data_IF_795381676674
#
_entry.id   IF_795381676674
#
_cell.length_a   1.000
_cell.length_b   1.000
_cell.length_c   1.000
_cell.angle_alpha   90.00
_cell.angle_beta   90.00
_cell.angle_gamma   90.00
#
_symmetry.space_group_name_H-M   'P 1'
#
loop_
_entity.id
_entity.type
_entity.pdbx_description
1 polymer ?
#
# COMPACT_ATOMS: atom_id res chain seq x y z
N UNK A 1 -11.83 -12.12 -16.47
CA UNK A 1 -10.65 -13.10 -16.91
C UNK A 1 -9.55 -13.53 -15.39
N UNK A 2 -9.99 -14.33 -14.78
CA UNK A 2 -9.22 -15.01 -13.54
C UNK A 2 -7.67 -14.42 -13.78
N UNK A 3 -7.13 -13.63 -13.28
CA UNK A 3 -6.09 -12.85 -13.24
C UNK A 3 -4.90 -13.97 -12.89
N UNK A 4 -3.96 -14.52 -13.73
CA UNK A 4 -2.73 -15.12 -12.85
C UNK A 4 -2.38 -14.77 -11.57
N UNK A 5 -1.66 -16.24 -10.68
CA UNK A 5 -0.82 -15.92 -9.69
C UNK A 5 0.81 -15.80 -10.22
N UNK A 6 0.83 -14.22 -9.89
CA UNK A 6 2.66 -13.73 -10.27
C UNK A 6 3.24 -14.23 -9.00
N UNK A 7 3.20 -14.15 -7.74
CA UNK A 7 3.74 -14.63 -6.50
C UNK A 7 2.62 -15.26 -5.40
N UNK A 8 3.47 -16.26 -5.03
CA UNK A 8 2.81 -16.93 -3.99
C UNK A 8 3.81 -17.31 -2.95
N UNK A 9 3.26 -16.76 -1.83
CA UNK A 9 3.78 -17.39 0.04
C UNK A 9 3.13 -18.43 0.35
N UNK A 10 4.10 -19.47 0.49
CA UNK A 10 3.58 -20.64 1.29
C UNK A 10 3.72 -20.67 2.41
N UNK A 11 3.14 -20.88 3.42
CA UNK A 11 3.40 -21.14 4.96
C UNK A 11 5.29 -20.22 5.58
N UNK A 12 5.08 -18.97 4.66
CA UNK A 12 6.44 -18.51 4.83
C UNK A 12 6.77 -18.15 6.79
N UNK A 13 7.84 -18.40 6.92
CA UNK A 13 8.19 -18.19 8.15
C UNK A 13 9.90 -17.27 8.45
N UNK A 14 10.04 -16.25 9.25
CA UNK A 14 11.07 -15.50 9.13
C UNK A 14 11.29 -15.13 10.88
N UNK A 15 12.32 -15.24 11.59
CA UNK A 15 12.65 -14.76 12.85
C UNK A 15 14.09 -14.09 12.89
N UNK A 16 14.50 -13.21 13.79
CA UNK A 16 15.82 -12.73 14.04
C UNK A 16 15.82 -12.63 15.04
N UNK A 17 17.29 -13.18 15.79
CA UNK A 17 17.55 -13.37 17.11
C UNK A 17 16.89 -13.99 18.54
N UNK A 18 15.96 -14.85 17.48
CA UNK A 18 14.89 -15.64 18.25
C UNK A 18 13.21 -15.06 18.08
N UNK A 19 13.01 -13.94 17.83
CA UNK A 19 11.75 -13.18 17.59
C UNK A 19 11.28 -13.40 16.43
N UNK A 20 9.97 -13.97 16.28
CA UNK A 20 9.25 -13.87 15.00
C UNK A 20 8.69 -12.29 13.99
N UNK A 21 9.41 -12.48 13.31
CA UNK A 21 9.26 -11.31 12.58
C UNK A 21 7.53 -11.67 11.13
N UNK A 22 7.72 -12.84 10.97
CA UNK A 22 6.81 -13.44 10.21
C UNK A 22 6.12 -14.55 10.41
N UNK A 23 5.12 -14.64 10.39
CA UNK A 23 4.51 -16.25 11.06
C UNK A 23 3.32 -16.58 10.40
N UNK A 24 3.94 -18.04 9.36
CA UNK A 24 3.23 -19.19 8.68
C UNK A 24 2.37 -17.92 7.87
N UNK A 25 3.35 -17.43 7.28
CA UNK A 25 2.36 -16.54 6.11
C UNK A 25 1.98 -16.99 4.72
N UNK A 26 0.90 -17.06 4.43
CA UNK A 26 0.35 -17.30 3.26
C UNK A 26 -0.76 -16.11 2.30
N UNK A 27 -0.13 -15.89 1.54
CA UNK A 27 -0.27 -14.65 0.48
C UNK A 27 0.22 -14.96 -0.78
N UNK A 28 -0.99 -14.89 -1.77
CA UNK A 28 -0.88 -14.77 -3.61
C UNK A 28 -0.71 -13.39 -4.08
N UNK A 29 -0.18 -13.26 -5.01
CA UNK A 29 -0.27 -11.54 -6.09
C UNK A 29 -0.32 -11.93 -7.14
N UNK A 30 -1.13 -11.09 -7.37
CA UNK A 30 -1.76 -11.20 -8.70
C UNK A 30 -1.01 -10.43 -10.00
N UNK A 31 -0.72 -10.77 -11.13
CA UNK A 31 -0.72 -10.06 -11.98
C UNK A 31 -1.17 -8.52 -12.00
N UNK A 32 -0.32 -7.85 -12.86
CA UNK A 32 -0.73 -6.76 -13.24
C UNK A 32 -2.05 -5.54 -11.86
N UNK A 33 -1.64 -6.19 -10.76
CA UNK A 33 -2.35 -5.67 -9.61
C UNK A 33 -1.41 -4.31 -8.52
N UNK A 34 -1.88 -3.20 -7.91
CA UNK A 34 -1.49 -3.07 -7.12
C UNK A 34 -1.37 -2.96 -5.58
N UNK A 35 -0.80 -4.21 -4.94
CA UNK A 35 -0.95 -4.54 -3.65
C UNK A 35 -0.69 -4.14 -2.44
N UNK A 36 -1.04 -3.75 -1.56
CA UNK A 36 0.03 -3.11 -0.26
C UNK A 36 -0.52 -3.34 1.06
N UNK A 37 1.25 -3.95 1.19
CA UNK A 37 1.03 -4.41 3.15
C UNK A 37 0.99 -3.37 3.54
N UNK A 38 -0.06 -3.12 4.80
CA UNK A 38 0.30 -1.78 5.46
C UNK A 38 -0.29 -2.99 7.03
N UNK A 39 0.41 -1.75 8.08
CA UNK A 39 0.52 -2.48 9.91
C UNK A 39 1.40 -1.72 10.35
N UNK A 40 1.27 -1.54 11.54
CA UNK A 40 2.12 -0.74 12.62
C UNK A 40 3.37 -1.33 12.20
N UNK A 41 4.35 -0.39 12.98
CA UNK A 41 5.94 -0.35 12.37
C UNK A 41 6.51 -2.01 13.83
N UNK A 42 7.29 -2.64 12.84
CA UNK A 42 7.66 -4.09 13.43
C UNK A 42 6.66 -5.14 12.75
N UNK A 43 5.55 -5.17 12.35
CA UNK A 43 4.87 -6.16 12.06
C UNK A 43 5.20 -7.23 10.84
N UNK A 44 6.40 -7.09 10.35
CA UNK A 44 6.68 -7.71 9.05
C UNK A 44 7.05 -7.37 7.98
N UNK A 45 6.34 -5.95 7.33
CA UNK A 45 6.39 -5.64 6.03
C UNK A 45 7.14 -5.59 5.19
N UNK A 46 8.50 -4.67 5.85
CA UNK A 46 9.60 -4.59 4.92
C UNK A 46 10.36 -5.86 5.23
N UNK A 47 10.00 -7.19 6.05
CA UNK A 47 10.94 -7.96 6.07
C UNK A 47 10.31 -9.47 5.00
N UNK A 48 8.87 -9.42 4.64
CA UNK A 48 7.94 -9.55 4.30
C UNK A 48 8.75 -9.12 2.33
N UNK A 49 8.32 -8.14 2.39
CA UNK A 49 9.46 -7.17 0.77
C UNK A 49 10.61 -7.50 0.24
N UNK A 50 11.51 -7.96 1.38
CA UNK A 50 12.61 -8.28 1.21
C UNK A 50 13.16 -9.88 1.11
N UNK A 51 12.06 -10.62 1.87
CA UNK A 51 12.00 -11.73 1.37
C UNK A 51 11.23 -12.17 -0.31
N UNK A 52 10.69 -11.67 -0.70
CA UNK A 52 10.20 -10.84 -1.98
C UNK A 52 11.35 -10.79 -3.06
N UNK A 53 11.87 -9.89 -2.12
CA UNK A 53 13.19 -9.19 -3.12
C UNK A 53 14.24 -9.84 -3.32
N UNK A 54 14.37 -11.22 -2.32
CA UNK A 54 15.69 -11.95 -2.41
C UNK A 54 16.82 -10.99 -1.68
N UNK A 55 16.31 -10.59 -0.72
CA UNK A 55 17.61 -9.47 -0.14
C UNK A 55 17.72 -10.56 1.09
N UNK A 56 16.40 -11.08 1.55
CA UNK A 56 16.10 -12.27 2.79
C UNK A 56 16.44 -13.27 2.33
N UNK A 57 15.91 -14.45 2.89
CA UNK A 57 15.63 -15.81 2.91
C UNK A 57 14.70 -16.18 3.95
N UNK A 58 13.35 -16.48 3.67
CA UNK A 58 12.48 -17.58 4.80
C UNK A 58 13.67 -18.66 5.40
N UNK A 59 12.83 -19.08 6.69
CA UNK A 59 13.74 -19.74 7.46
C UNK A 59 12.84 -20.94 7.28
N UNK A 60 11.06 -20.85 6.90
CA UNK A 60 10.37 -22.09 6.27
C UNK A 60 9.81 -21.43 5.59
N UNK A 61 8.95 -22.40 5.07
CA UNK A 61 8.18 -22.16 3.44
C UNK A 61 8.64 -21.64 2.09
N UNK A 62 8.05 -21.64 1.57
CA UNK A 62 8.52 -21.41 -0.41
C UNK A 62 7.65 -19.79 -0.81
N UNK A 63 8.79 -19.33 -1.47
CA UNK A 63 8.31 -18.39 -2.20
C UNK A 63 8.48 -19.01 -3.73
N UNK A 64 7.05 -18.77 -4.45
CA UNK A 64 7.09 -19.39 -5.71
C UNK A 64 6.95 -18.13 -6.52
N UNK A 65 7.22 -18.17 -7.71
CA UNK A 65 7.24 -16.75 -8.84
C UNK A 65 6.81 -17.49 -9.91
N UNK A 66 6.17 -16.75 -11.10
CA UNK A 66 6.04 -17.37 -12.12
C UNK A 66 5.91 -19.24 -12.22
N UNK A 67 5.04 -19.68 -11.14
CA UNK A 67 5.54 -21.47 -10.58
C UNK A 67 6.79 -21.83 -10.38
N UNK A 68 8.15 -21.11 -10.04
CA UNK A 68 9.15 -21.23 -9.48
C UNK A 68 9.94 -21.00 -8.93
N UNK A 69 10.00 -22.00 -7.25
CA UNK A 69 10.80 -21.68 -6.06
C UNK A 69 11.90 -20.67 -6.55
N UNK A 70 12.00 -19.67 -5.24
CA UNK A 70 12.72 -19.13 -5.72
C UNK A 70 13.86 -18.47 -4.49
N UNK A 71 13.44 -19.05 -3.07
CA UNK A 71 14.41 -18.83 -2.03
C UNK A 71 15.61 -18.92 -2.26
N UNK A 72 16.13 -19.39 -2.52
CA UNK A 72 17.94 -19.02 -3.01
C UNK A 72 18.29 -18.77 -4.10
N UNK A 73 16.93 -17.94 -5.18
CA UNK A 73 17.68 -17.05 -6.09
C UNK A 73 17.78 -15.46 -5.64
N UNK A 74 19.33 -15.00 -5.76
CA UNK A 74 19.59 -13.82 -5.43
C UNK A 74 18.68 -12.54 -6.40
N UNK A 75 18.74 -11.13 -5.99
CA UNK A 75 17.83 -10.28 -6.21
C UNK A 75 18.10 -9.95 -7.78
N UNK A 76 19.59 -9.93 -8.57
CA UNK A 76 19.21 -9.76 -9.63
C UNK A 76 18.81 -10.68 -10.81
N UNK A 77 18.91 -12.19 -10.21
CA UNK A 77 18.12 -13.26 -10.82
C UNK A 77 16.25 -13.27 -10.95
N UNK A 78 15.62 -12.29 -9.97
CA UNK A 78 14.29 -12.37 -10.02
C UNK A 78 13.81 -11.37 -10.76
N UNK A 79 12.85 -11.35 -11.50
CA UNK A 79 12.25 -10.45 -12.44
C UNK A 79 11.46 -9.34 -11.63
N UNK A 80 12.10 -8.57 -10.91
CA UNK A 80 11.76 -7.76 -9.81
C UNK A 80 12.73 -6.04 -9.85
N UNK A 81 12.46 -5.17 -10.13
CA UNK A 81 13.17 -4.18 -8.99
C UNK A 81 12.81 -3.40 -7.93
N UNK A 82 13.32 -2.58 -6.94
CA UNK A 82 13.04 -2.32 -6.04
C UNK A 82 13.72 -0.75 -5.85
N UNK A 83 12.44 0.02 -5.00
CA UNK A 83 12.90 1.27 -4.86
C UNK A 83 12.75 1.51 -3.06
N UNK A 84 13.95 1.35 -2.42
CA UNK A 84 14.09 1.43 -1.13
C UNK A 84 13.81 3.19 -0.67
N UNK A 85 13.05 3.48 0.72
CA UNK A 85 13.02 4.23 1.26
C UNK A 85 13.29 5.59 1.40
N UNK A 86 15.25 5.09 1.43
CA UNK A 86 16.21 6.73 1.42
C UNK A 86 16.62 6.58 -0.55
N UNK A 87 15.66 6.34 -1.27
CA UNK A 87 16.17 6.23 -2.66
C UNK A 87 16.85 5.58 -3.13
N UNK A 88 18.28 5.49 -2.34
CA UNK A 88 19.56 4.67 -2.99
C UNK A 88 20.12 5.40 -4.06
N UNK A 89 19.72 6.20 -4.51
CA UNK A 89 20.56 7.12 -5.51
C UNK A 89 21.86 7.69 -5.34
N UNK A 90 22.56 7.41 -6.52
CA UNK A 90 24.27 7.30 -6.64
C UNK A 90 24.58 9.11 -6.64
N UNK A 91 25.50 9.76 -5.83
CA UNK A 91 25.01 11.01 -5.79
C UNK A 91 26.71 11.70 -6.51
N UNK A 92 27.35 10.97 -6.68
CA UNK A 92 28.59 10.94 -8.22
C UNK A 92 27.55 10.84 -9.36
N UNK A 93 26.70 10.41 -9.47
CA UNK A 93 25.96 10.64 -11.32
C UNK A 93 24.90 11.29 -10.98
N UNK A 94 24.66 12.26 -12.41
CA UNK A 94 23.96 13.03 -12.95
C UNK A 94 22.03 12.15 -12.68
N UNK A 95 21.01 12.90 -13.35
CA UNK A 95 19.74 12.27 -13.31
C UNK A 95 19.91 10.82 -14.03
N UNK A 96 20.35 11.21 -15.60
CA UNK A 96 20.62 10.31 -16.81
C UNK A 96 21.57 8.77 -16.61
N UNK A 97 22.51 9.48 -15.48
CA UNK A 97 23.64 8.18 -15.17
C UNK A 97 22.50 7.40 -13.69
N UNK A 98 21.99 7.89 -13.05
CA UNK A 98 21.07 7.31 -11.95
C UNK A 98 20.22 6.38 -12.65
N UNK A 99 19.72 6.96 -13.64
CA UNK A 99 18.16 6.40 -14.15
C UNK A 99 19.06 5.25 -15.38
N UNK A 100 19.98 5.47 -16.31
CA UNK A 100 20.35 4.46 -17.21
C UNK A 100 21.33 3.48 -16.04
N UNK A 101 21.75 3.68 -15.05
CA UNK A 101 22.86 2.78 -14.40
C UNK A 101 22.77 1.38 -14.49
N UNK A 102 21.33 0.65 -14.58
CA UNK A 102 21.02 -0.95 -14.56
C UNK A 102 21.43 -1.22 -16.10
N UNK A 103 21.26 -0.46 -17.43
CA UNK A 103 21.20 -0.43 -18.58
C UNK A 103 23.08 -0.56 -18.91
N UNK A 104 23.53 0.44 -18.30
CA UNK A 104 24.79 0.56 -18.74
C UNK A 104 25.88 -0.25 -17.89
N UNK A 105 25.72 -1.13 -17.31
CA UNK A 105 26.15 -2.18 -16.45
C UNK A 105 26.18 -3.38 -17.17
N UNK A 106 25.20 -3.50 -17.82
CA UNK A 106 24.89 -5.03 -18.87
C UNK A 106 25.82 -5.01 -20.11
N UNK A 107 26.46 -6.16 -20.27
CA UNK A 107 27.48 -6.28 -21.32
C UNK A 107 26.63 -6.50 -23.00
N UNK A 108 27.08 -6.35 -23.88
CA UNK A 108 26.84 -5.97 -25.04
C UNK A 108 25.62 -6.81 -25.82
N UNK A 109 26.11 -8.44 -25.47
CA UNK A 109 24.88 -9.37 -25.40
C UNK A 109 23.58 -9.11 -24.53
N UNK A 110 23.48 -8.69 -23.71
CA UNK A 110 22.58 -8.42 -22.47
C UNK A 110 22.19 -7.64 -23.12
N UNK A 111 22.72 -6.40 -23.52
CA UNK A 111 21.37 -5.12 -24.11
C UNK A 111 20.85 -6.13 -25.57
N UNK A 112 21.68 -6.39 -26.49
CA UNK A 112 21.14 -7.33 -27.53
C UNK A 112 19.81 -8.17 -27.29
N UNK A 113 19.89 -8.62 -26.14
CA UNK A 113 19.06 -9.49 -25.47
C UNK A 113 17.31 -8.68 -24.84
N UNK A 114 18.01 -7.77 -24.55
CA UNK A 114 17.53 -6.51 -23.76
C UNK A 114 16.20 -5.88 -24.66
N UNK A 115 16.68 -5.60 -26.01
CA UNK A 115 16.36 -4.91 -26.67
C UNK A 115 15.49 -5.39 -27.85
N UNK A 116 16.48 -6.79 -28.14
CA UNK A 116 15.96 -7.82 -29.55
C UNK A 116 16.85 -7.25 -30.50
N UNK A 117 17.10 -8.29 -31.08
CA UNK A 117 18.80 -8.08 -32.02
C UNK A 117 17.65 -7.48 -34.03
N UNK A 118 16.16 -7.19 -33.71
CA UNK A 118 15.48 -6.48 -34.80
C UNK A 118 15.07 -5.45 -34.45
N UNK A 119 14.82 -5.12 -33.07
CA UNK A 119 15.27 -3.73 -32.70
C UNK A 119 16.49 -2.53 -33.03
N UNK A 120 17.51 -3.14 -32.48
CA UNK A 120 18.54 -2.42 -32.52
C UNK A 120 18.96 -2.81 -34.14
N UNK A 121 18.72 -3.25 -35.08
CA UNK A 121 18.96 -3.26 -36.21
C UNK A 121 18.11 -2.25 -37.47
N UNK A 122 16.73 -2.33 -36.47
CA UNK A 122 15.93 -1.21 -37.20
C UNK A 122 16.60 0.20 -36.66
N UNK A 123 17.13 -0.05 -35.65
CA UNK A 123 17.90 1.39 -35.21
C UNK A 123 19.29 1.51 -35.91
N UNK A 124 20.21 0.79 -36.08
CA UNK A 124 21.38 0.67 -37.07
C UNK A 124 20.93 1.46 -38.37
N UNK A 125 19.44 0.75 -39.10
CA UNK A 125 18.90 1.43 -40.41
C UNK A 125 18.09 2.88 -40.14
N UNK A 126 17.76 3.55 -39.24
CA UNK A 126 17.33 4.84 -38.67
C UNK A 126 18.99 5.24 -39.13
N UNK A 127 19.54 5.58 -37.88
CA UNK A 127 20.88 6.25 -38.15
C UNK A 127 21.81 6.29 -39.23
N UNK A 128 21.57 5.20 -40.16
CA UNK A 128 22.99 5.17 -41.37
C UNK A 128 21.68 4.42 -42.69
N UNK A 129 21.30 5.55 -43.09
CA UNK A 129 19.59 5.31 -43.88
C UNK A 129 20.15 5.28 -45.77
N UNK A 130 21.46 5.50 -45.81
CA UNK A 130 22.03 5.03 -47.23
C UNK A 130 23.12 3.92 -47.18
N UNK A 131 22.95 3.04 -46.26
CA UNK A 131 23.52 1.65 -46.06
C UNK A 131 23.02 0.97 -47.05
N UNK A 132 23.74 -0.31 -47.74
CA UNK A 132 23.41 -1.42 -48.47
C UNK A 132 22.68 -2.60 -47.72
N UNK A 133 21.28 -2.82 -48.19
CA UNK A 133 20.32 -3.89 -47.12
C UNK A 133 21.03 -4.76 -47.29
N UNK A 134 21.88 -4.90 -48.17
CA UNK A 134 22.39 -6.58 -47.90
C UNK A 134 23.48 -6.68 -46.91
N UNK A 135 24.30 -5.59 -46.61
CA UNK A 135 25.13 -5.64 -45.83
C UNK A 135 25.24 -5.85 -44.36
N UNK A 136 25.64 -6.63 -43.50
CA UNK A 136 25.50 -6.86 -42.11
C UNK A 136 25.99 -5.68 -41.61
N UNK A 137 25.43 -5.27 -40.05
CA UNK A 137 25.59 -4.05 -39.26
C UNK A 137 27.33 -4.83 -39.20
N UNK A 138 28.27 -3.33 -38.80
CA UNK A 138 29.66 -3.58 -38.71
C UNK A 138 29.40 -3.62 -37.03
N UNK A 139 29.91 -3.97 -35.76
CA UNK A 139 30.13 -4.01 -34.32
C UNK A 139 30.05 -2.47 -33.38
N UNK A 140 30.35 -1.20 -34.67
CA UNK A 140 30.23 0.16 -34.45
C UNK A 140 29.32 0.51 -34.43
N UNK A 141 28.98 0.06 -35.61
CA UNK A 141 27.40 0.94 -35.91
C UNK A 141 26.43 0.48 -34.85
N UNK A 142 26.56 -1.39 -34.19
CA UNK A 142 25.36 -1.71 -33.57
C UNK A 142 25.65 -1.35 -31.97
N UNK A 143 27.24 -0.74 -31.62
CA UNK A 143 27.36 -0.36 -30.50
C UNK A 143 26.61 0.79 -30.30
N UNK A 144 26.78 1.88 -31.44
CA UNK A 144 25.89 3.15 -31.33
C UNK A 144 24.30 3.09 -31.41
N UNK A 145 23.63 2.14 -32.07
CA UNK A 145 22.81 2.09 -31.67
C UNK A 145 22.00 1.59 -30.71
N UNK A 146 22.77 0.69 -29.67
CA UNK A 146 22.11 0.44 -28.83
C UNK A 146 22.40 1.58 -27.37
N UNK A 147 23.59 2.53 -28.05
CA UNK A 147 23.42 3.63 -27.11
C UNK A 147 22.47 4.52 -27.37
N UNK A 148 22.13 4.79 -28.84
CA UNK A 148 20.71 5.83 -29.34
C UNK A 148 19.36 4.88 -28.20
N UNK A 149 19.32 3.81 -28.49
CA UNK A 149 18.33 2.88 -27.42
C UNK A 149 18.16 3.29 -25.85
N UNK A 150 19.57 3.32 -25.33
CA UNK A 150 19.44 3.63 -23.94
C UNK A 150 18.94 5.02 -23.95
N UNK A 151 19.90 6.07 -24.55
CA UNK A 151 19.07 6.69 -24.67
C UNK A 151 17.75 7.48 -24.59
N UNK A 152 17.10 6.79 -25.62
CA UNK A 152 15.59 7.40 -25.64
C UNK A 152 14.71 6.26 -24.30
N UNK A 153 15.33 5.19 -23.68
CA UNK A 153 14.79 4.44 -22.85
C UNK A 153 14.57 5.34 -21.64
N UNK A 154 16.27 6.00 -21.48
CA UNK A 154 16.16 7.37 -20.22
C UNK A 154 15.14 8.51 -20.79
N UNK A 155 14.99 8.69 -21.85
CA UNK A 155 13.81 9.95 -21.83
C UNK A 155 12.28 9.55 -21.79
N UNK A 156 11.87 8.20 -22.30
CA UNK A 156 10.87 7.67 -22.22
C UNK A 156 10.72 7.37 -20.50
N UNK A 157 11.62 6.79 -19.94
CA UNK A 157 11.46 6.69 -18.25
C UNK A 157 11.36 8.52 -17.49
N UNK A 158 12.18 9.31 -17.67
CA UNK A 158 12.13 10.39 -17.23
C UNK A 158 10.56 11.38 -17.64
N UNK A 159 10.37 11.48 -18.79
CA UNK A 159 8.91 11.25 -19.28
C UNK A 159 7.86 10.91 -18.25
N UNK A 160 7.55 9.34 -18.26
CA UNK A 160 6.74 8.59 -17.46
C UNK A 160 6.97 8.96 -16.06
N UNK A 161 7.90 9.95 -15.14
CA UNK A 161 7.93 10.45 -14.24
C UNK A 161 8.04 11.79 -13.64
N UNK A 162 7.53 12.51 -15.37
CA UNK A 162 7.68 13.82 -15.66
C UNK A 162 8.70 14.99 -15.12
N UNK A 163 10.17 14.14 -15.82
CA UNK A 163 10.99 14.74 -14.88
C UNK A 163 11.90 14.87 -16.55
N UNK A 164 11.14 15.09 -17.41
CA UNK A 164 11.84 15.56 -18.94
C UNK A 164 12.36 17.19 -18.99
N UNK A 165 14.14 16.33 -19.69
CA UNK A 165 14.96 17.56 -19.46
C UNK A 165 15.57 17.95 -18.29
N UNK A 166 15.48 17.53 -17.59
CA UNK A 166 16.60 16.84 -16.38
C UNK A 166 17.28 15.90 -16.36
N UNK A 167 18.05 15.48 -17.62
CA UNK A 167 18.92 14.44 -17.33
C UNK A 167 20.28 14.81 -17.11
N UNK A 168 20.79 16.36 -17.73
CA UNK A 168 22.26 16.79 -16.84
C UNK A 168 22.07 17.12 -15.29
N UNK A 169 20.95 17.08 -14.84
CA UNK A 169 21.06 17.97 -12.98
C UNK A 169 21.66 16.66 -12.22
N UNK A 170 22.08 17.54 -11.26
CA UNK A 170 23.17 16.40 -10.33
C UNK A 170 21.75 16.19 -9.06
N UNK A 171 21.63 14.68 -8.65
CA UNK A 171 20.97 14.58 -7.78
C UNK A 171 20.36 15.18 -6.45
N UNK A 172 21.67 15.83 -6.19
CA UNK A 172 21.68 16.44 -4.79
C UNK A 172 21.08 17.73 -4.88
N UNK A 173 21.12 18.20 -6.08
CA UNK A 173 19.81 19.40 -6.30
C UNK A 173 18.18 19.42 -6.66
N UNK A 174 18.24 17.96 -6.47
CA UNK A 174 16.41 17.82 -6.93
C UNK A 174 16.03 17.64 -5.17
N UNK A 175 14.63 18.37 -5.45
CA UNK A 175 13.72 17.84 -4.22
C UNK A 175 13.70 16.12 -4.16
N UNK A 176 12.97 15.97 -2.65
CA UNK A 176 13.20 14.63 -2.08
C UNK A 176 12.00 13.85 -3.30
N UNK A 177 10.50 14.77 -3.70
CA UNK A 177 10.02 13.88 -4.86
C UNK A 177 10.50 13.85 -6.05
N UNK A 178 11.44 14.75 -6.16
CA UNK A 178 11.82 14.75 -7.87
C UNK A 178 12.96 13.26 -7.04
N UNK A 179 13.85 13.37 -6.32
CA UNK A 179 14.63 12.39 -6.07
C UNK A 179 14.21 10.72 -6.06
N UNK A 180 12.53 10.57 -5.48
CA UNK A 180 11.94 9.86 -5.42
C UNK A 180 11.54 9.54 -7.11
N UNK A 181 10.83 10.46 -7.52
CA UNK A 181 10.96 9.84 -9.75
C UNK A 181 11.91 9.31 -10.03
N UNK A 182 12.99 9.90 -9.75
CA UNK A 182 14.32 9.51 -10.31
C UNK A 182 14.53 7.97 -9.80
N UNK A 183 14.38 7.52 -8.66
CA UNK A 183 14.60 6.29 -8.27
C UNK A 183 13.69 5.36 -8.92
N UNK A 184 12.36 5.62 -8.58
CA UNK A 184 11.38 4.73 -9.42
C UNK A 184 11.65 5.01 -11.09
N UNK A 185 11.71 6.18 -12.02
CA UNK A 185 12.56 5.89 -13.33
C UNK A 185 13.92 4.49 -13.19
N UNK A 186 14.59 4.88 -12.91
CA UNK A 186 15.80 3.81 -12.95
C UNK A 186 15.14 2.77 -12.23
N UNK A 187 14.38 2.58 -11.73
CA UNK A 187 13.86 0.79 -11.36
C UNK A 187 12.78 0.63 -12.37
N UNK A 188 12.45 1.64 -13.53
CA UNK A 188 11.04 0.97 -14.67
C UNK A 188 11.91 0.87 -15.94
N UNK A 189 12.86 1.63 -16.02
CA UNK A 189 14.15 1.58 -17.55
C UNK A 189 14.26 -0.11 -17.33
N UNK A 190 14.60 -0.67 -16.39
CA UNK A 190 14.67 -2.19 -16.62
C UNK A 190 13.82 -3.06 -16.97
N UNK A 191 12.43 -2.88 -17.06
CA UNK A 191 10.95 -2.89 -17.80
C UNK A 191 11.01 -4.61 -16.75
N UNK A 192 10.88 -4.05 -15.44
CA UNK A 192 10.67 -5.45 -14.81
C UNK A 192 9.40 -5.94 -14.65
N UNK A 193 8.68 -7.03 -14.09
CA UNK A 193 7.38 -7.51 -13.92
C UNK A 193 6.84 -7.08 -12.77
N UNK A 194 7.24 -6.93 -11.94
CA UNK A 194 7.24 -6.45 -10.34
C UNK A 194 7.82 -5.15 -9.97
N UNK A 195 7.58 -4.62 -9.44
CA UNK A 195 8.26 -3.26 -8.58
C UNK A 195 7.92 -3.04 -7.15
N UNK A 196 8.36 -3.28 -6.19
CA UNK A 196 8.56 -3.48 -5.19
C UNK A 196 8.68 -1.72 -4.71
N UNK A 197 8.15 -1.21 -3.66
CA UNK A 197 7.95 -0.01 -3.18
C UNK A 197 8.00 0.06 -1.74
N UNK A 198 9.61 0.35 -0.82
CA UNK A 198 9.26 0.22 0.82
C UNK A 198 8.95 1.58 1.20
N UNK A 199 8.21 2.02 1.60
CA UNK A 199 7.43 3.42 2.35
C UNK A 199 8.03 4.63 1.46
N UNK A 200 7.82 4.33 0.12
CA UNK A 200 8.53 5.40 -0.86
C UNK A 200 7.87 6.66 -0.37
N UNK A 201 7.16 7.26 0.03
CA UNK A 201 6.20 8.42 0.26
C UNK A 201 6.59 8.75 1.91
N UNK A 202 7.19 8.35 2.08
CA UNK A 202 7.31 8.61 3.82
C UNK A 202 7.88 9.79 4.12
N UNK A 203 8.91 10.32 3.33
CA UNK A 203 9.75 11.35 3.42
C UNK A 203 9.00 12.82 2.67
N UNK A 204 7.75 12.61 2.21
CA UNK A 204 7.18 13.76 1.48
C UNK A 204 6.09 14.51 2.24
N UNK A 205 5.59 15.81 2.31
CA UNK A 205 4.64 16.68 2.52
C UNK A 205 3.72 15.83 2.01
N UNK A 206 2.10 16.05 2.55
CA UNK A 206 0.89 15.81 2.94
C UNK A 206 0.62 16.21 0.97
N UNK A 207 1.09 17.23 0.75
CA UNK A 207 0.00 17.78 -0.87
C UNK A 207 0.92 17.27 -1.72
N UNK A 208 2.44 16.83 -1.64
CA UNK A 208 2.90 16.40 -2.63
C UNK A 208 2.89 15.05 -2.49
N UNK A 209 2.68 14.19 -1.28
CA UNK A 209 2.43 12.87 -0.94
C UNK A 209 1.24 12.45 -1.82
N UNK A 210 -0.41 13.12 -1.76
CA UNK A 210 -1.40 13.01 -2.28
C UNK A 210 -1.23 13.10 -3.42
N UNK A 211 -0.44 13.82 -4.37
CA UNK A 211 -0.14 14.04 -5.54
C UNK A 211 0.85 12.60 -6.24
N UNK A 212 2.02 12.57 -5.28
CA UNK A 212 2.53 10.97 -5.64
C UNK A 212 1.86 10.00 -6.04
N UNK A 213 1.01 9.87 -4.94
CA UNK A 213 -0.29 8.69 -4.98
C UNK A 213 -0.97 8.40 -6.37
N UNK A 214 -1.52 9.35 -6.71
CA UNK A 214 -2.27 9.45 -7.87
C UNK A 214 -0.98 9.14 -9.03
N UNK A 215 -0.15 9.52 -8.61
CA UNK A 215 0.92 9.59 -9.92
C UNK A 215 1.17 7.88 -10.10
N UNK A 216 1.66 7.18 -9.08
CA UNK A 216 2.10 5.70 -8.75
C UNK A 216 1.01 5.14 -9.46
N UNK A 217 -0.37 5.26 -9.18
CA UNK A 217 -1.66 4.34 -9.50
C UNK A 217 -1.60 4.14 -10.98
N UNK A 218 -1.71 5.82 -11.64
CA UNK A 218 -1.68 6.14 -12.96
C UNK A 218 -0.63 5.36 -13.82
N UNK A 219 0.50 5.38 -13.17
CA UNK A 219 2.17 4.68 -13.86
C UNK A 219 1.98 3.14 -13.82
N UNK A 220 1.06 2.93 -12.43
CA UNK A 220 1.38 1.53 -12.20
C UNK A 220 -0.07 0.90 -13.57
N UNK A 221 -1.00 1.38 -13.54
CA UNK A 221 -1.81 1.27 -14.84
C UNK A 221 -1.63 1.43 -16.69
N UNK A 222 -0.53 2.72 -16.90
CA UNK A 222 0.48 2.57 -17.55
C UNK A 222 0.84 1.52 -18.70
N UNK A 223 1.94 1.05 -16.91
CA UNK A 223 3.25 0.28 -17.83
C UNK A 223 2.71 -1.25 -17.31
N UNK A 224 1.26 -2.15 -17.10
CA UNK A 224 1.11 -2.82 -16.94
C UNK A 224 1.58 -4.00 -16.31
N UNK A 225 2.49 -3.34 -15.20
CA UNK A 225 2.66 -4.21 -14.18
C UNK A 225 2.71 -4.24 -12.83
N UNK A 226 2.90 -5.17 -11.52
CA UNK A 226 2.59 -5.50 -10.57
C UNK A 226 3.61 -4.97 -9.56
N UNK A 227 2.96 -3.97 -8.47
CA UNK A 227 3.38 -3.06 -7.75
C UNK A 227 3.07 -4.10 -6.35
N UNK A 228 4.20 -4.22 -5.25
CA UNK A 228 4.03 -4.37 -4.01
C UNK A 228 4.57 -3.46 -3.53
N UNK A 229 3.82 -2.19 -2.63
CA UNK A 229 3.68 -1.14 -1.75
C UNK A 229 3.97 -1.44 -0.25
N UNK A 230 4.74 -0.92 0.51
CA UNK A 230 4.58 -1.10 1.73
C UNK A 230 4.62 0.47 2.48
N UNK A 231 3.26 0.46 3.53
CA UNK A 231 3.85 1.34 3.89
C UNK A 231 2.79 1.43 5.75
N UNK A 232 2.60 2.31 6.69
CA UNK A 232 2.17 2.39 7.60
C UNK A 232 1.06 3.06 7.13
N UNK A 233 1.10 4.14 6.55
CA UNK A 233 -0.06 5.10 6.26
C UNK A 233 -1.25 4.08 5.67
N UNK A 234 -2.47 4.63 6.60
CA UNK A 234 -3.83 3.44 6.07
C UNK A 234 -3.89 4.59 4.84
N UNK A 235 -4.11 6.13 4.58
CA UNK A 235 -4.71 6.57 3.73
C UNK A 235 -4.16 6.59 2.28
N UNK A 236 -2.45 6.17 1.89
CA UNK A 236 -2.10 5.52 1.04
C UNK A 236 -2.77 4.42 0.65
N UNK A 237 -2.69 2.59 1.57
CA UNK A 237 -3.05 1.81 1.41
C UNK A 237 -4.70 2.10 0.78
N UNK A 238 -5.61 2.60 1.19
CA UNK A 238 -6.97 2.85 0.84
C UNK A 238 -6.57 3.45 -0.72
N UNK A 239 -6.70 4.65 -0.64
CA UNK A 239 -6.39 5.17 -1.59
C UNK A 239 -5.64 4.74 -3.19
N UNK A 240 -4.48 4.12 -3.22
CA UNK A 240 -3.51 3.20 -4.55
C UNK A 240 -4.08 2.23 -4.71
N UNK A 241 -4.36 0.98 -3.72
CA UNK A 241 -4.45 -0.37 -3.87
C UNK A 241 -5.43 -0.62 -4.59
N UNK A 242 -5.53 -1.95 -5.67
CA UNK A 242 -6.35 -2.73 -5.69
C UNK A 242 -6.46 -4.11 -5.11
N UNK A 243 -5.85 -4.20 -3.96
CA UNK A 243 -5.96 -5.50 -2.72
C UNK A 243 -5.15 -4.63 -1.81
N UNK A 244 -5.60 -4.77 -0.81
CA UNK A 244 -4.74 -4.32 0.98
C UNK A 244 -4.87 -5.60 2.01
N UNK A 245 -3.49 -5.63 2.17
CA UNK A 245 -3.18 -6.46 3.09
C UNK A 245 -2.79 -6.31 4.76
N UNK A 246 -3.48 -6.22 5.67
CA UNK A 246 -3.64 -5.38 6.93
C UNK A 246 -2.63 -6.52 7.37
N UNK A 247 -1.67 -6.36 8.05
CA UNK A 247 -0.39 -6.77 9.45
C UNK A 247 -0.48 -6.43 10.69
N UNK A 248 -0.36 -7.48 11.50
CA UNK A 248 0.03 -7.04 13.08
C UNK A 248 0.68 -8.10 13.30
N UNK A 249 1.62 -8.28 14.22
CA UNK A 249 2.79 -9.17 14.79
C UNK A 249 3.31 -10.26 14.08
N UNK A 250 3.23 -9.54 12.73
CA UNK A 250 4.12 -10.96 12.14
C UNK A 250 2.80 -11.44 11.07
N UNK A 251 1.87 -11.44 11.35
CA UNK A 251 0.76 -12.10 10.75
C UNK A 251 -0.24 -11.54 10.06
N UNK A 252 -1.14 -11.95 9.34
CA UNK A 252 -2.21 -10.98 8.35
C UNK A 252 -3.30 -11.36 8.72
N UNK A 253 -3.65 -9.79 9.28
CA UNK A 253 -5.02 -9.89 9.65
C UNK A 253 -6.12 -9.93 8.74
N UNK A 254 -6.22 -9.19 7.76
CA UNK A 254 -7.11 -9.28 7.05
C UNK A 254 -6.30 -9.30 5.41
N UNK A 255 -7.36 -9.49 4.34
CA UNK A 255 -6.71 -9.63 2.57
C UNK A 255 -8.11 -9.23 2.09
N UNK A 256 -8.22 -7.87 1.22
CA UNK A 256 -9.63 -7.22 0.92
C UNK A 256 -9.54 -6.52 -0.15
N UNK A 257 -10.60 -6.33 -0.56
CA UNK A 257 -10.30 -4.92 -1.63
C UNK A 257 -10.07 -3.29 0.03
N UNK A 258 -9.88 -2.25 -0.68
CA UNK A 258 -10.03 -0.99 0.21
C UNK A 258 -11.35 -0.55 0.36
N UNK A 259 -12.42 -1.16 0.32
CA UNK A 259 -13.60 -1.28 0.38
C UNK A 259 -14.03 -2.12 2.06
N UNK A 260 -13.60 -3.44 1.36
CA UNK A 260 -14.14 -4.44 2.37
C UNK A 260 -12.87 -4.39 3.29
N UNK A 261 -11.88 -3.62 3.59
CA UNK A 261 -11.17 -3.71 4.80
C UNK A 261 -11.39 -2.44 5.95
N UNK A 262 -12.54 -1.41 5.38
CA UNK A 262 -13.08 -0.37 6.04
C UNK A 262 -14.39 -0.50 6.25
N UNK A 263 -14.82 -0.96 5.12
CA UNK A 263 -16.66 -1.59 5.56
C UNK A 263 -16.40 -2.46 6.55
N UNK A 264 -15.83 -3.50 6.34
CA UNK A 264 -16.06 -5.02 6.65
C UNK A 264 -15.12 -5.64 7.58
N UNK A 265 -14.61 -5.07 8.24
CA UNK A 265 -13.35 -5.52 9.04
C UNK A 265 -13.45 -6.44 9.84
N UNK A 266 -12.39 -7.73 10.13
CA UNK A 266 -12.57 -8.98 10.32
C UNK A 266 -12.79 -8.92 11.77
N UNK A 267 -11.71 -7.66 12.67
CA UNK A 267 -11.83 -8.02 13.90
C UNK A 267 -11.30 -6.74 14.17
N UNK A 268 -11.64 -5.74 15.71
CA UNK A 268 -11.35 -5.19 16.14
C UNK A 268 -10.23 -3.88 16.28
N UNK A 269 -8.89 -4.89 15.79
CA UNK A 269 -7.24 -4.22 15.39
C UNK A 269 -7.81 -3.57 13.88
N UNK A 270 -8.43 -4.58 13.18
CA UNK A 270 -8.44 -4.15 11.51
C UNK A 270 -9.23 -2.84 11.50
N UNK A 271 -10.51 -3.11 12.33
CA UNK A 271 -11.65 -1.54 12.24
C UNK A 271 -10.64 -0.21 12.92
N UNK A 272 -10.04 -0.47 13.95
CA UNK A 272 -9.37 0.85 15.25
C UNK A 272 -7.81 1.24 13.89
N UNK A 273 -7.52 0.16 12.96
CA UNK A 273 -6.20 0.48 12.26
C UNK A 273 -6.58 1.26 10.91
N UNK A 274 -7.47 0.84 10.05
CA UNK A 274 -8.03 1.47 8.92
C UNK A 274 -8.67 2.87 8.90
N UNK A 275 -9.25 3.10 10.21
CA UNK A 275 -10.34 4.20 10.45
C UNK A 275 -10.47 4.10 12.10
N UNK A 276 -10.77 5.11 12.52
CA UNK A 276 -12.09 5.56 13.31
C UNK A 276 -13.01 4.62 13.43
N UNK A 277 -13.13 4.26 14.93
CA UNK A 277 -14.52 3.22 14.74
C UNK A 277 -15.57 2.93 16.33
N UNK A 278 -16.34 3.64 15.87
CA UNK A 278 -16.95 2.66 17.28
C UNK A 278 -17.47 1.95 17.68
N UNK A 279 -16.70 0.65 18.12
CA UNK A 279 -16.91 -0.77 18.71
C UNK A 279 -17.75 -1.06 19.82
N UNK A 280 -19.04 -1.71 19.40
CA UNK A 280 -20.53 -1.08 20.87
C UNK A 280 -20.34 -2.87 20.67
N UNK A 281 -20.18 -3.55 22.22
CA UNK A 281 -20.83 -4.69 22.48
C UNK A 281 -22.32 -4.78 22.60
N UNK A 282 -22.77 -5.86 21.57
CA UNK A 282 -24.45 -5.90 20.85
C UNK A 282 -24.64 -7.22 21.29
N UNK A 283 -25.89 -7.66 21.15
CA UNK A 283 -26.48 -9.20 21.36
C UNK A 283 -27.14 -9.23 19.97
N UNK A 284 -26.46 -10.58 18.99
CA UNK A 284 -27.56 -10.78 17.09
C UNK A 284 -28.55 -11.30 17.75
N UNK A 285 -30.13 -10.81 17.49
CA UNK A 285 -31.18 -11.40 17.65
C UNK A 285 -31.75 -12.16 16.56
N UNK A 286 -31.44 -12.30 15.67
CA UNK A 286 -31.80 -12.70 14.64
C UNK A 286 -32.86 -12.59 13.51
N UNK A 287 -32.85 -12.61 12.43
CA UNK A 287 -33.71 -11.77 11.22
C UNK A 287 -33.06 -10.49 11.16
N UNK A 288 -31.98 -10.23 11.04
CA UNK A 288 -31.43 -9.15 10.83
C UNK A 288 -31.16 -8.41 11.90
N UNK A 289 -31.36 -8.47 12.93
CA UNK A 289 -31.66 -7.81 14.03
C UNK A 289 -29.96 -7.61 15.10
N UNK A 290 -29.57 -6.52 15.75
CA UNK A 290 -28.69 -6.31 16.50
C UNK A 290 -29.22 -5.54 17.74
N UNK A 291 -29.15 -6.03 19.06
CA UNK A 291 -29.08 -5.06 20.12
C UNK A 291 -28.45 -4.50 20.83
N UNK A 292 -28.18 -3.45 21.10
CA UNK A 292 -27.01 -2.58 21.56
C UNK A 292 -27.63 -1.28 22.31
N UNK A 293 -27.02 -0.58 22.98
CA UNK A 293 -27.34 0.17 24.20
C UNK A 293 -28.81 0.56 24.55
N UNK A 294 -28.98 -0.93 24.83
CA UNK A 294 -30.83 -1.09 25.26
C UNK A 294 -31.86 -0.65 23.98
N UNK A 295 -30.98 -0.70 22.81
CA UNK A 295 -32.04 -0.43 21.32
C UNK A 295 -31.20 -1.51 20.28
N UNK A 296 -32.49 -1.69 19.86
CA UNK A 296 -32.59 -2.83 18.65
C UNK A 296 -32.94 -2.65 17.25
N UNK A 297 -31.51 -2.53 16.61
CA UNK A 297 -31.48 -1.63 15.16
C UNK A 297 -31.77 -3.25 14.35
N UNK A 298 -31.98 -2.51 13.05
CA UNK A 298 -31.84 -4.06 11.84
C UNK A 298 -30.42 -3.61 11.30
N UNK A 299 -29.70 -4.82 10.92
CA UNK A 299 -28.68 -4.94 10.20
C UNK A 299 -28.47 -5.60 9.13
N UNK A 300 -27.46 -5.86 8.20
CA UNK A 300 -27.57 -6.51 6.86
C UNK A 300 -26.64 -8.13 7.29
N UNK A 301 -26.27 -8.34 8.09
CA UNK A 301 -25.20 -9.32 8.51
C UNK A 301 -26.30 -10.38 9.37
N UNK A 302 -26.05 -11.62 8.56
CA UNK A 302 -26.47 -13.05 9.05
C UNK A 302 -25.81 -13.84 9.63
N UNK A 303 -24.97 -14.13 9.91
CA UNK A 303 -24.09 -15.13 10.03
C UNK A 303 -23.76 -15.50 11.46
N UNK A 304 -24.69 -15.22 11.80
CA UNK A 304 -24.30 -15.14 13.89
C UNK A 304 -25.87 -15.99 14.13
N UNK A 305 -25.09 -16.42 15.48
CA UNK A 305 -26.37 -17.49 16.25
C UNK A 305 -27.60 -16.25 17.11
N UNK A 306 -29.08 -16.52 17.16
CA UNK A 306 -29.43 -16.14 18.14
C UNK A 306 -29.23 -15.86 19.64
N UNK A 307 -28.66 -14.69 19.90
CA UNK A 307 -28.28 -14.74 21.50
C UNK A 307 -26.68 -14.27 21.47
N UNK A 308 -26.16 -14.60 20.35
CA UNK A 308 -24.49 -14.19 20.16
C UNK A 308 -24.32 -13.32 20.74
N UNK A 309 -23.13 -12.87 21.07
CA UNK A 309 -22.82 -11.81 21.64
C UNK A 309 -21.57 -11.28 20.59
N UNK A 310 -21.93 -9.82 20.04
CA UNK A 310 -20.97 -9.43 19.10
C UNK A 310 -20.54 -8.32 19.40
N UNK A 311 -19.52 -7.53 18.23
CA UNK A 311 -18.76 -6.43 18.39
C UNK A 311 -19.63 -5.66 17.39
N UNK A 312 -20.29 -4.45 17.81
CA UNK A 312 -21.00 -3.92 16.62
C UNK A 312 -20.27 -2.43 16.20
N UNK A 313 -20.08 -2.54 14.78
CA UNK A 313 -18.44 -1.40 14.35
C UNK A 313 -19.45 -0.51 13.60
N UNK A 314 -19.31 1.15 14.12
CA UNK A 314 -20.09 2.02 12.79
C UNK A 314 -19.37 2.78 12.91
N UNK A 315 -18.88 3.72 11.94
CA UNK A 315 -17.83 4.46 11.41
C UNK A 315 -18.17 5.70 12.18
N UNK A 316 -17.84 6.85 12.62
CA UNK A 316 -18.17 8.15 12.85
C UNK A 316 -18.87 9.02 12.04
N UNK A 317 -18.75 9.31 11.09
CA UNK A 317 -19.48 9.47 9.72
C UNK A 317 -20.80 8.91 9.36
N UNK A 318 -21.20 7.47 9.99
CA UNK A 318 -22.53 6.75 9.35
C UNK A 318 -23.61 7.18 10.48
N UNK A 319 -23.17 8.01 11.61
CA UNK A 319 -24.44 8.63 12.65
C UNK A 319 -24.70 9.89 12.04
N UNK A 320 -26.21 9.40 11.64
CA UNK A 320 -27.41 10.18 11.16
C UNK A 320 -27.72 10.98 12.63
N UNK A 321 -27.61 12.46 12.51
CA UNK A 321 -28.11 13.26 13.34
C UNK A 321 -29.79 13.72 12.98
N UNK A 322 -30.47 12.82 14.08
CA UNK A 322 -31.84 12.92 13.79
C UNK A 322 -32.58 14.17 14.95
N UNK A 323 -33.99 14.34 14.63
CA UNK A 323 -34.49 15.33 15.60
C UNK A 323 -34.66 14.10 17.09
N UNK A 324 -34.88 15.06 18.47
CA UNK A 324 -34.55 14.13 19.60
C UNK A 324 -35.82 12.97 19.82
N UNK A 325 -37.18 13.44 19.46
CA UNK A 325 -38.22 12.98 19.03
C UNK A 325 -38.40 11.61 18.11
N UNK A 326 -37.34 11.34 17.12
CA UNK A 326 -37.34 10.45 15.94
C UNK A 326 -35.85 9.75 16.07
N UNK A 327 -35.62 9.89 17.39
CA UNK A 327 -34.15 9.51 17.66
C UNK A 327 -34.40 8.12 18.45
N UNK A 328 -33.03 6.77 17.82
CA UNK A 328 -33.36 5.96 18.65
C UNK A 328 -32.15 5.58 19.85
N UNK A 329 -31.27 6.79 19.85
CA UNK A 329 -30.52 6.65 20.65
C UNK A 329 -30.37 8.40 20.78
N UNK A 330 -30.12 8.39 22.29
CA UNK A 330 -29.77 10.06 22.72
C UNK A 330 -28.89 10.33 23.71
N UNK A 331 -27.83 11.06 23.13
CA UNK A 331 -26.41 11.49 23.82
C UNK A 331 -26.30 12.87 24.32
N UNK A 332 -25.78 13.16 25.12
CA UNK A 332 -25.22 14.55 25.27
C UNK A 332 -24.06 14.36 24.71
N UNK A 333 -23.29 16.00 23.92
CA UNK A 333 -22.34 16.03 23.51
C UNK A 333 -21.23 16.67 24.67
N UNK A 334 -20.34 16.00 24.50
CA UNK A 334 -18.86 15.97 25.76
C UNK A 334 -17.77 17.08 25.45
N UNK A 335 -17.80 16.74 23.97
CA UNK A 335 -16.63 17.41 23.43
C UNK A 335 -16.78 17.92 21.81
N UNK A 336 -16.22 19.22 21.30
CA UNK A 336 -16.72 19.09 20.12
C UNK A 336 -15.84 20.15 19.34
N UNK A 337 -15.14 19.32 18.37
CA UNK A 337 -14.01 19.71 17.52
C UNK A 337 -13.93 19.94 15.79
N UNK A 338 -13.54 20.98 15.94
CA UNK A 338 -13.46 21.25 13.90
C UNK A 338 -12.36 20.70 13.31
N UNK A 339 -12.40 20.07 12.79
CA UNK A 339 -11.29 18.88 11.71
C UNK A 339 -11.40 19.47 10.36
N UNK A 340 -11.92 19.97 10.15
CA UNK A 340 -11.56 21.61 8.77
C UNK A 340 -12.99 20.97 7.61
N UNK A 341 -13.03 19.78 7.78
CA UNK A 341 -14.37 19.61 7.02
C UNK A 341 -15.58 19.69 7.47
N UNK A 342 -15.22 18.31 8.48
CA UNK A 342 -16.43 18.12 9.64
C UNK A 342 -16.66 18.36 11.02
N UNK A 343 -17.25 18.70 11.77
CA UNK A 343 -17.11 18.16 13.52
C UNK A 343 -17.29 16.70 13.47
N UNK A 344 -16.03 16.94 14.63
CA UNK A 344 -15.63 15.42 15.40
C UNK A 344 -16.57 15.90 16.81
N UNK A 345 -17.99 15.13 17.13
CA UNK A 345 -18.16 15.27 18.28
C UNK A 345 -17.77 14.13 19.20
N UNK A 346 -17.43 14.31 20.56
CA UNK A 346 -17.88 13.28 21.39
C UNK A 346 -18.69 13.10 21.97
N UNK A 347 -20.16 11.89 22.04
CA UNK A 347 -21.09 11.93 22.84
C UNK A 347 -21.35 10.68 23.38
N UNK A 348 -21.55 10.94 24.82
CA UNK A 348 -22.02 10.12 25.89
C UNK A 348 -23.52 9.68 26.01
N UNK A 349 -23.81 8.68 25.72
CA UNK A 349 -24.76 7.66 25.97
C UNK A 349 -24.00 6.60 26.70
N UNK A 350 -25.17 6.33 28.01
CA UNK A 350 -24.93 5.70 28.80
C UNK A 350 -24.08 5.09 29.52
N UNK A 351 -23.33 5.97 29.62
CA UNK A 351 -22.04 5.89 29.86
C UNK A 351 -20.67 5.67 29.46
N UNK A 352 -21.25 5.49 28.32
CA UNK A 352 -20.38 4.93 26.82
C UNK A 352 -20.06 6.46 25.90
N UNK A 353 -18.70 6.51 25.55
CA UNK A 353 -18.65 7.57 24.75
C UNK A 353 -18.72 7.09 22.98
N UNK A 354 -18.76 7.90 22.13
CA UNK A 354 -19.26 7.20 20.55
C UNK A 354 -18.28 8.53 19.98
N UNK A 355 -17.59 8.58 19.22
CA UNK A 355 -17.12 9.49 17.87
C UNK A 355 -18.05 9.63 16.27
N UNK A 356 -18.62 10.74 16.71
CA UNK A 356 -19.71 10.99 15.52
C UNK A 356 -19.04 12.35 14.61
N UNK A 357 -19.43 12.46 13.47
CA UNK A 357 -18.90 13.25 12.59
C UNK A 357 -20.04 14.05 11.88
N UNK A 358 -20.45 15.22 12.13
CA UNK A 358 -21.11 16.10 11.64
C UNK A 358 -20.79 17.13 10.81
N UNK A 359 -21.67 17.89 10.02
CA UNK A 359 -21.17 19.17 9.15
C UNK A 359 -21.65 20.25 9.98
N UNK A 360 -22.35 19.92 11.14
CA UNK A 360 -22.82 21.04 11.77
C UNK A 360 -22.62 21.34 13.20
N UNK A 361 -22.00 21.95 13.80
CA UNK A 361 -21.75 22.20 15.14
C UNK A 361 -22.96 21.98 16.08
N UNK A 362 -22.50 20.57 16.92
CA UNK A 362 -23.73 21.22 18.30
C UNK A 362 -22.72 21.12 19.21
N UNK A 363 -23.14 22.19 20.35
CA UNK A 363 -22.69 22.73 21.46
C UNK A 363 -22.66 21.80 22.63
N UNK A 364 -20.99 22.05 22.88
CA UNK A 364 -21.14 20.90 24.37
C UNK A 364 -22.19 21.30 25.57
N UNK A 365 -22.68 19.89 25.78
CA UNK A 365 -23.54 20.15 27.16
C UNK A 365 -24.86 19.91 26.32
N UNK A 366 -25.26 20.14 25.28
CA UNK A 366 -26.72 20.05 24.40
C UNK A 366 -26.81 18.52 24.07
N UNK A 367 -28.01 17.95 23.85
CA UNK A 367 -28.99 16.71 23.62
C UNK A 367 -28.50 16.50 22.12
N UNK A 368 -28.04 15.51 21.95
CA UNK A 368 -28.26 14.56 19.94
C UNK A 368 -28.63 13.80 20.02
N UNK A 369 -29.75 13.41 18.83
CA UNK A 369 -30.47 12.59 18.86
C UNK A 369 -29.70 11.72 17.76
N UNK A 370 -29.42 10.33 17.45
CA UNK A 370 -28.62 9.59 16.88
C UNK A 370 -29.47 8.45 16.39
N UNK A 371 -29.31 8.23 15.03
CA UNK A 371 -29.60 7.09 13.94
C UNK A 371 -28.49 6.79 13.26
N UNK A 372 -28.71 5.16 13.05
CA UNK A 372 -28.04 4.27 11.98
C UNK A 372 -28.23 3.87 11.02
N UNK A 373 -28.25 3.67 9.62
CA UNK A 373 -28.57 2.94 8.66
C UNK A 373 -28.45 1.77 8.91
N UNK A 374 -29.41 0.39 8.06
CA UNK A 374 -28.91 -0.95 8.41
C UNK A 374 -27.62 -1.49 7.78
N UNK A 375 -27.27 -0.74 6.63
CA UNK A 375 -25.81 -0.74 5.69
C UNK A 375 -24.97 -0.31 6.70
N UNK A 376 -24.65 0.68 7.52
CA UNK A 376 -23.68 1.18 8.11
C UNK A 376 -23.21 0.60 9.56
N UNK A 377 -24.17 -0.94 9.68
CA UNK A 377 -23.81 -1.12 11.15
C UNK A 377 -23.06 -2.97 10.46
N UNK A 378 -21.87 -2.99 10.88
CA UNK A 378 -21.22 -3.79 10.59
C UNK A 378 -20.71 -4.81 11.53
N UNK A 379 -21.06 -5.76 11.63
CA UNK A 379 -21.05 -7.36 12.88
C UNK A 379 -19.62 -8.24 13.11
N UNK A 380 -18.90 -8.12 14.23
CA UNK A 380 -17.60 -8.45 14.39
C UNK A 380 -17.83 -9.77 15.62
N UNK A 381 -17.38 -10.71 15.35
CA UNK A 381 -17.35 -12.08 16.61
C UNK A 381 -16.68 -10.81 17.73
N UNK A 382 -17.14 -11.11 18.90
CA UNK A 382 -16.26 -11.03 19.72
C UNK A 382 -14.92 -11.69 20.26
N UNK A 383 -14.15 -10.95 20.01
CA UNK A 383 -12.89 -11.22 20.23
C UNK A 383 -12.33 -11.71 21.62
N UNK A 384 -11.55 -12.39 21.83
CA UNK A 384 -11.36 -12.89 23.19
C UNK A 384 -9.48 -12.32 23.79
N UNK A 385 -9.75 -10.63 22.73
CA UNK A 385 -8.45 -10.24 23.12
C UNK A 385 -9.54 -8.89 24.24
N UNK A 386 -8.11 -8.12 24.92
CA UNK A 386 -7.67 -7.20 25.78
C UNK A 386 -7.54 -6.40 24.43
N UNK A 387 -8.79 -5.12 24.77
CA UNK A 387 -9.01 -3.82 24.07
C UNK A 387 -7.65 -2.83 24.40
N UNK A 388 -7.44 -3.42 25.85
CA UNK A 388 -5.79 -2.63 26.49
C UNK A 388 -4.61 -2.92 25.33
N UNK A 389 -4.34 -4.22 24.94
CA UNK A 389 -3.57 -4.42 24.07
C UNK A 389 -3.88 -4.30 22.66
N UNK A 390 -4.78 -3.97 22.23
CA UNK A 390 -5.31 -3.39 21.06
C UNK A 390 -4.75 -1.65 20.58
N UNK A 391 -5.07 -1.25 21.75
CA UNK A 391 -4.91 0.74 21.90
C UNK A 391 -3.44 0.72 22.06
N UNK A 392 -2.45 -0.38 22.93
CA UNK A 392 -0.55 -0.20 23.04
C UNK A 392 -0.42 -0.61 22.02
N UNK A 393 -1.00 -1.35 20.97
CA UNK A 393 -0.03 -1.58 19.35
C UNK A 393 -0.34 -0.41 18.66
N UNK A 394 -2.31 0.52 18.75
CA UNK A 394 -1.92 1.48 17.72
C UNK A 394 -1.10 2.71 18.34
N UNK A 395 -1.07 2.74 19.34
CA UNK A 395 -0.37 4.16 19.93
C UNK A 395 1.18 3.68 19.90
N UNK A 396 2.01 2.81 19.99
CA UNK A 396 3.06 2.48 19.61
C UNK A 396 3.56 2.28 17.85
N UNK A 397 2.34 2.59 17.10
CA UNK A 397 2.11 2.72 15.86
C UNK A 397 2.28 4.09 15.33
N UNK A 398 1.81 5.06 15.85
CA UNK A 398 1.88 5.72 16.17
C UNK A 398 3.55 7.23 16.61
N UNK A 399 4.10 6.54 18.41
CA UNK A 399 5.20 6.99 18.56
C UNK A 399 6.25 7.15 17.66
N UNK A 400 6.38 5.68 16.67
CA UNK A 400 6.99 5.23 15.79
C UNK A 400 7.54 6.07 14.96
N UNK A 401 6.93 7.48 14.88
CA UNK A 401 7.51 8.17 13.75
C UNK A 401 8.47 9.51 14.50
N UNK A 402 8.63 9.51 15.97
CA UNK A 402 9.95 10.33 16.78
C UNK A 402 10.98 9.77 16.84
N UNK A 403 11.85 8.56 16.66
CA UNK A 403 13.16 8.29 17.07
C UNK A 403 14.40 8.16 16.05
N UNK A 404 13.87 8.56 14.60
CA UNK A 404 15.26 8.44 13.79
C UNK A 404 15.83 10.19 13.13
N UNK A 405 15.57 10.55 13.95
CA UNK A 405 16.34 12.55 14.15
C UNK A 405 17.27 12.55 15.11
N UNK A 406 18.75 10.88 14.92
CA UNK A 406 19.86 11.53 15.34
C UNK A 406 20.50 10.45 15.35
N UNK A 407 21.38 10.25 13.72
CA UNK A 407 22.91 9.90 13.38
C UNK A 407 23.56 10.36 12.54
#
# INVERSE_FOLDING_TARGET
>A
MVKNKLIELKNIVKSYDGEIAVDHMNLYIRENEFITLVGPSGCGKTTTLRMIGGFEKPDEGEIIMNGQVVNDLPPHKRPINTVFQKYALFPHLNVYGNVAFGLNNRTYQELIDFYTIDIVNKKVEELYPKKDINQKPSRMQLKKAIHALIDESVKNALKMVNLEGYEKRKVDSMSGGQQQRIAIARAIINKPKILLLDEPLAALDLKLRQNMQYELKEMQRKLGITFIFVTHDQEEALTMSDTVVVMSKGVIQQIGTPEDIYNEPKNSFVANFVGESNIIQGIYNGNKKVTFMNQTFECVDENFKVGEEVQVVIRPEDWDVVPLDKAKLIGRVDASVFKGVHFEHCVIIQEKELIVHTYEFVKVGEQIGLNVDPYEIHLMKKEMVDAEEVLEEILNAEDGIVEDEEI
#
